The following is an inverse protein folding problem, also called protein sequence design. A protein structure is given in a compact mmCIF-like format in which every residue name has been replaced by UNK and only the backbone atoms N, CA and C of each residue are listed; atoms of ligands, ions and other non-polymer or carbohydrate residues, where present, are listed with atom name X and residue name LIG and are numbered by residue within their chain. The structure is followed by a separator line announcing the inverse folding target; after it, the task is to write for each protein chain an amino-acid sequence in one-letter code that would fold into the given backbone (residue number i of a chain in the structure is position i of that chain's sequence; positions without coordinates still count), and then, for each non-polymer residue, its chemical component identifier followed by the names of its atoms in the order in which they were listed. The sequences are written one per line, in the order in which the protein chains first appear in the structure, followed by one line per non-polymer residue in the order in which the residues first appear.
data_IF_845676752075
#
_entry.id   IF_845676752075
#
_cell.length_a   1.000
_cell.length_b   1.000
_cell.length_c   1.000
_cell.angle_alpha   90.00
_cell.angle_beta   90.00
_cell.angle_gamma   90.00
#
_symmetry.space_group_name_H-M   'P 1'
#
loop_
_entity.id
_entity.type
_entity.pdbx_description
1 polymer ?
#
# COMPACT_ATOMS: atom_id res chain seq x y z
N UNK A 1 -20.80 18.59 21.51
CA UNK A 1 -20.01 18.22 20.84
C UNK A 1 -20.07 16.53 20.92
N UNK A 2 -20.02 16.43 19.25
CA UNK A 2 -20.68 14.43 19.59
C UNK A 2 -18.78 14.01 19.34
N UNK A 3 -19.34 13.17 20.83
CA UNK A 3 -17.87 12.40 21.07
C UNK A 3 -17.10 11.67 20.15
N UNK A 4 -16.20 12.16 19.87
CA UNK A 4 -15.46 11.19 18.69
C UNK A 4 -14.99 9.65 19.04
N UNK A 5 -15.52 8.65 18.73
CA UNK A 5 -14.82 7.54 19.56
C UNK A 5 -13.79 6.73 18.76
N UNK A 6 -12.85 7.05 19.52
CA UNK A 6 -11.75 6.33 19.16
C UNK A 6 -11.18 4.41 19.32
N UNK A 7 -12.24 4.08 19.44
CA UNK A 7 -12.13 2.70 20.32
C UNK A 7 -11.30 1.66 18.97
N UNK A 8 -11.29 1.65 18.10
CA UNK A 8 -10.67 1.71 16.60
C UNK A 8 -9.08 2.21 16.44
N UNK A 9 -8.54 2.38 17.50
CA UNK A 9 -7.09 3.05 17.74
C UNK A 9 -5.57 2.37 18.48
N UNK A 10 -4.89 2.68 18.65
CA UNK A 10 -3.85 2.33 19.01
C UNK A 10 -2.50 3.16 18.77
N UNK A 11 -0.93 2.90 19.49
CA UNK A 11 0.04 3.56 19.17
C UNK A 11 1.47 2.47 19.60
N UNK A 12 1.97 2.85 18.79
CA UNK A 12 3.39 1.99 18.61
C UNK A 12 4.38 2.61 18.49
N UNK A 13 5.70 2.13 18.48
CA UNK A 13 7.15 2.32 18.33
C UNK A 13 6.96 2.23 16.83
N UNK A 14 7.95 2.99 15.83
CA UNK A 14 8.11 2.34 14.47
C UNK A 14 9.71 1.62 14.42
N UNK A 15 9.53 0.45 13.47
CA UNK A 15 10.95 -0.20 12.90
C UNK A 15 10.46 0.11 11.35
N UNK A 16 12.08 0.89 10.87
CA UNK A 16 12.08 1.33 9.29
C UNK A 16 12.89 0.01 8.64
N UNK A 17 11.86 -0.64 7.91
CA UNK A 17 13.04 -1.10 6.68
C UNK A 17 13.32 -0.15 5.39
N UNK A 18 14.00 -0.93 4.57
CA UNK A 18 13.96 -0.15 3.10
C UNK A 18 14.48 -1.13 2.66
N UNK A 19 13.61 -1.23 1.15
CA UNK A 19 13.80 -2.24 0.17
C UNK A 19 14.28 -1.52 -1.15
N UNK A 20 15.03 -2.23 -1.68
CA UNK A 20 15.28 -1.45 -3.75
C UNK A 20 14.48 -3.37 -4.28
N UNK A 21 13.43 -2.87 -4.83
CA UNK A 21 13.16 -4.12 -6.17
C UNK A 21 13.68 -3.48 -7.54
N UNK A 22 13.52 -4.84 -7.95
CA UNK A 22 14.51 -4.30 -9.25
C UNK A 22 13.27 -4.83 -10.35
N UNK A 23 14.15 -4.48 -11.69
CA UNK A 23 13.15 -4.17 -13.55
C UNK A 23 12.52 -5.71 -13.73
N UNK A 24 11.50 -5.38 -13.60
CA UNK A 24 10.55 -6.90 -13.81
C UNK A 24 9.85 -7.17 -12.38
N UNK A 25 10.32 -6.99 -11.43
CA UNK A 25 9.26 -7.14 -9.74
C UNK A 25 8.01 -6.31 -10.17
N UNK A 26 7.23 -7.12 -9.51
CA UNK A 26 5.56 -6.74 -9.15
C UNK A 26 5.97 -5.47 -7.68
N UNK A 27 5.58 -4.60 -8.05
CA UNK A 27 5.26 -3.72 -6.75
C UNK A 27 4.24 -4.14 -5.56
N UNK A 28 3.40 -4.58 -5.48
CA UNK A 28 2.40 -4.90 -4.91
C UNK A 28 2.99 -6.07 -4.06
N UNK A 29 3.16 -7.29 -5.15
CA UNK A 29 3.29 -8.62 -4.39
C UNK A 29 4.68 -8.62 -3.77
N UNK A 30 5.75 -7.91 -4.01
CA UNK A 30 7.13 -7.43 -3.44
C UNK A 30 6.73 -6.73 -2.31
N UNK A 31 5.56 -6.21 -2.23
CA UNK A 31 5.68 -5.48 -0.56
C UNK A 31 5.09 -6.71 0.17
N UNK A 32 4.16 -7.00 -0.55
CA UNK A 32 3.07 -8.37 0.20
C UNK A 32 4.15 -9.26 0.71
N UNK A 33 4.68 -9.93 -0.06
CA UNK A 33 5.74 -11.35 0.36
C UNK A 33 6.85 -11.22 0.82
N UNK A 34 7.57 -9.17 1.12
CA UNK A 34 7.89 -8.97 1.95
C UNK A 34 7.59 -8.96 3.63
N UNK A 35 6.45 -7.90 3.39
CA UNK A 35 5.48 -8.28 5.06
C UNK A 35 5.15 -9.59 5.62
N UNK A 36 4.91 -10.90 4.52
CA UNK A 36 4.84 -12.18 5.11
C UNK A 36 6.17 -12.63 5.60
N UNK A 37 7.28 -12.70 4.94
CA UNK A 37 8.30 -13.09 5.30
C UNK A 37 9.05 -12.33 6.81
N UNK A 38 8.85 -11.52 7.19
CA UNK A 38 9.25 -10.62 7.78
C UNK A 38 7.71 -10.75 9.37
N UNK A 39 7.06 -10.88 8.88
CA UNK A 39 6.13 -11.25 9.99
C UNK A 39 5.20 -10.08 10.13
N UNK A 40 5.26 -8.94 9.64
CA UNK A 40 5.01 -7.48 9.79
C UNK A 40 3.39 -7.72 9.72
N UNK A 41 2.78 -7.20 11.08
CA UNK A 41 1.45 -7.24 11.63
C UNK A 41 1.01 -5.99 10.93
N UNK A 42 1.25 -4.99 11.23
CA UNK A 42 1.24 -3.60 11.52
C UNK A 42 2.27 -2.73 10.70
N UNK A 43 1.49 -2.61 9.01
CA UNK A 43 3.14 -1.20 8.57
C UNK A 43 2.35 -0.46 7.61
N UNK A 44 3.39 0.70 7.93
CA UNK A 44 2.98 1.69 7.06
C UNK A 44 3.99 1.71 5.53
N UNK A 45 3.66 2.45 4.61
CA UNK A 45 4.55 3.15 3.62
C UNK A 45 4.76 4.46 4.26
N UNK A 46 6.01 4.90 4.13
CA UNK A 46 6.53 5.77 4.28
C UNK A 46 7.49 6.76 3.39
N UNK A 47 7.89 5.85 2.49
CA UNK A 47 7.82 6.41 0.61
C UNK A 47 8.28 5.56 0.09
N UNK A 48 7.79 5.92 -1.30
CA UNK A 48 8.39 4.73 -2.83
C UNK A 48 9.00 6.30 -3.68
N UNK A 49 10.12 5.50 -4.28
CA UNK A 49 10.49 5.98 -5.39
C UNK A 49 10.85 5.22 -6.64
N UNK A 50 10.75 5.53 -7.74
CA UNK A 50 10.85 4.87 -8.80
C UNK A 50 10.51 4.67 -10.33
N UNK A 51 10.52 3.97 -10.64
CA UNK A 51 9.54 3.73 -12.14
C UNK A 51 9.14 2.21 -12.27
N UNK A 52 7.83 2.37 -12.85
CA UNK A 52 7.20 1.10 -13.37
C UNK A 52 7.12 1.39 -14.91
N UNK A 53 6.88 0.30 -15.73
CA UNK A 53 6.87 0.00 -17.53
C UNK A 53 5.43 -0.47 -17.52
N UNK A 54 4.30 -1.05 -16.25
CA UNK A 54 2.71 -1.35 -16.37
C UNK A 54 2.23 -1.05 -14.88
N UNK A 55 1.59 -0.35 -15.09
CA UNK A 55 0.53 0.08 -14.55
C UNK A 55 -1.15 -0.88 -14.38
N UNK A 56 -1.52 -1.16 -13.06
CA UNK A 56 -2.97 -1.80 -13.03
C UNK A 56 -3.28 -1.07 -11.71
N UNK A 57 -4.56 -0.04 -11.83
CA UNK A 57 -4.86 0.97 -11.14
C UNK A 57 -6.28 1.10 -10.72
N UNK A 58 -6.92 0.41 -9.83
CA UNK A 58 -8.45 0.73 -9.68
C UNK A 58 -8.92 2.62 -9.29
N UNK A 59 -9.71 2.67 -10.08
CA UNK A 59 -10.02 4.20 -10.21
C UNK A 59 -10.94 4.06 -9.05
N UNK A 60 -11.39 5.31 -8.50
CA UNK A 60 -12.34 6.02 -7.51
C UNK A 60 -13.81 5.93 -7.77
N UNK A 61 -13.92 4.48 -6.68
CA UNK A 61 -15.56 5.12 -7.08
C UNK A 61 -16.17 3.93 -8.23
N UNK A 62 -15.15 2.89 -8.29
CA UNK A 62 -15.65 2.16 -10.02
C UNK A 62 -14.97 0.95 -9.75
N UNK A 63 -15.78 0.17 -10.39
CA UNK A 63 -14.54 -0.85 -10.92
C UNK A 63 -14.02 -1.45 -11.96
N UNK A 64 -13.64 -0.03 -12.62
CA UNK A 64 -13.03 0.54 -13.51
C UNK A 64 -11.03 0.78 -12.97
N UNK A 65 -10.57 -0.32 -14.14
CA UNK A 65 -9.10 -0.05 -14.12
C UNK A 65 -8.30 0.61 -15.03
N UNK A 66 -7.53 1.38 -14.67
CA UNK A 66 -6.32 2.22 -15.55
C UNK A 66 -5.38 0.86 -15.82
N UNK A 67 -5.17 0.37 -16.59
CA UNK A 67 -4.14 -0.62 -16.98
C UNK A 67 -3.80 -0.12 -18.51
N UNK A 68 -1.70 0.19 -18.35
CA UNK A 68 -1.39 1.08 -19.17
C UNK A 68 0.44 0.25 -19.09
N UNK A 69 0.52 0.06 -20.43
CA UNK A 69 2.01 -0.82 -20.78
C UNK A 69 2.76 0.69 -21.29
N UNK A 70 3.36 1.70 -20.49
CA UNK A 70 3.89 2.78 -20.86
C UNK A 70 5.07 2.97 -19.44
N UNK A 71 6.33 3.91 -19.82
CA UNK A 71 7.42 4.27 -18.17
C UNK A 71 6.25 5.33 -17.79
N UNK A 72 6.33 5.06 -16.53
CA UNK A 72 5.80 5.96 -15.56
C UNK A 72 6.50 6.13 -14.17
N UNK A 73 6.54 7.38 -13.83
CA UNK A 73 7.85 7.75 -12.05
C UNK A 73 6.52 7.47 -11.13
N UNK A 74 7.00 7.37 -9.79
CA UNK A 74 6.07 6.66 -8.89
C UNK A 74 6.37 7.76 -8.24
N UNK A 75 5.05 8.86 -8.22
CA UNK A 75 5.39 10.40 -7.68
C UNK A 75 4.69 10.03 -5.86
N UNK A 76 4.08 8.97 -5.77
CA UNK A 76 3.56 8.94 -4.30
C UNK A 76 3.25 7.64 -4.57
N UNK A 77 3.38 6.74 -2.97
CA UNK A 77 2.90 5.36 -2.58
C UNK A 77 2.54 5.76 -1.40
N UNK A 78 1.57 5.26 -0.85
CA UNK A 78 1.04 5.70 0.54
C UNK A 78 0.29 4.22 0.82
N UNK A 79 -0.29 3.94 2.26
CA UNK A 79 -1.31 3.39 2.83
C UNK A 79 -0.33 2.58 3.63
N UNK A 80 -1.85 1.40 4.21
CA UNK A 80 -0.99 0.45 5.53
C UNK A 80 -1.11 -0.95 5.33
N UNK A 81 -0.63 -1.82 5.81
CA UNK A 81 -0.86 -3.07 5.48
C UNK A 81 -0.28 -4.20 6.94
N UNK A 82 -1.07 -5.74 6.72
CA UNK A 82 -0.58 -5.81 7.84
C UNK A 82 -0.41 -7.46 6.97
N UNK A 83 0.57 -8.90 7.47
CA UNK A 83 0.59 -9.78 6.79
C UNK A 83 -0.52 -10.63 6.93
N UNK A 84 -1.45 -10.19 7.67
CA UNK A 84 -2.78 -11.34 7.88
C UNK A 84 -3.51 -11.15 6.53
N UNK A 85 -3.37 -10.42 5.65
CA UNK A 85 -3.95 -10.10 4.25
C UNK A 85 -4.84 -8.69 4.67
N UNK A 86 -4.18 -7.63 5.40
CA UNK A 86 -4.73 -6.13 4.84
C UNK A 86 -3.76 -5.96 4.14
N UNK A 87 -3.93 -4.95 2.62
CA UNK A 87 -2.98 -4.26 1.58
C UNK A 87 -4.01 -3.24 1.34
N UNK A 88 -3.95 -2.11 1.88
CA UNK A 88 -4.45 -1.26 1.61
C UNK A 88 -3.74 -0.02 1.18
N UNK A 89 -3.54 0.23 -0.29
CA UNK A 89 -1.97 1.00 -0.99
C UNK A 89 -3.05 2.28 -2.16
N UNK A 90 -2.52 3.34 -1.87
CA UNK A 90 -3.12 4.37 -3.13
C UNK A 90 -1.98 4.98 -4.02
N UNK A 91 -1.27 4.67 -5.37
CA UNK A 91 -0.07 5.47 -6.33
C UNK A 91 -0.83 6.24 -6.62
N UNK A 92 -0.07 7.50 -6.67
CA UNK A 92 0.28 8.33 -7.66
C UNK A 92 1.32 7.94 -8.76
N UNK A 93 0.91 7.82 -10.17
CA UNK A 93 2.22 8.00 -11.31
C UNK A 93 2.61 8.93 -12.01
N UNK A 94 3.48 9.65 -12.59
CA UNK A 94 3.60 10.68 -13.43
C UNK A 94 3.91 9.90 -14.91
N UNK A 95 3.32 9.91 -16.24
CA UNK A 95 4.03 9.49 -17.57
C UNK A 95 5.12 10.58 -18.10
N UNK A 96 5.51 10.62 -19.18
CA UNK A 96 6.50 11.64 -19.88
C UNK A 96 6.15 12.69 -20.46
N UNK A 97 4.96 13.32 -20.15
CA UNK A 97 4.25 14.49 -20.59
C UNK A 97 4.34 14.87 -18.98
N UNK A 98 4.37 14.23 -18.14
CA UNK A 98 4.06 15.10 -16.66
C UNK A 98 2.92 14.64 -15.84
N UNK A 99 1.84 14.12 -16.80
CA UNK A 99 0.09 14.11 -16.22
C UNK A 99 0.39 12.93 -15.08
N UNK A 100 -0.26 13.48 -14.32
CA UNK A 100 -0.30 12.21 -13.14
C UNK A 100 -1.43 12.05 -12.63
N UNK A 101 -1.36 10.28 -12.60
CA UNK A 101 -2.50 9.63 -12.46
C UNK A 101 -2.42 8.68 -11.32
N UNK A 102 -3.83 8.42 -11.03
CA UNK A 102 -3.59 7.78 -9.22
C UNK A 102 -4.75 7.07 -9.01
N UNK A 103 -4.82 6.03 -7.85
CA UNK A 103 -5.99 5.54 -7.18
C UNK A 103 -5.32 4.39 -6.44
N UNK A 104 -6.22 3.19 -6.17
CA UNK A 104 -6.12 2.12 -5.55
C UNK A 104 -5.07 1.22 -6.35
N UNK A 105 -3.78 0.64 -6.02
CA UNK A 105 -2.70 -0.05 -6.34
C UNK A 105 -3.18 -1.79 -6.37
N UNK A 106 -3.48 -2.23 -7.21
CA UNK A 106 -3.43 -3.74 -7.46
C UNK A 106 -1.88 -4.00 -7.86
N UNK A 107 -2.28 -5.38 -8.09
CA UNK A 107 -0.70 -6.38 -8.59
C UNK A 107 -1.01 -6.16 -10.12
N UNK A 108 0.45 -6.18 -10.38
CA UNK A 108 0.50 -6.12 -12.21
C UNK A 108 0.80 -4.72 -12.38
N UNK A 109 1.70 -4.08 -10.93
CA UNK A 109 2.69 -2.83 -11.22
C UNK A 109 3.76 -3.12 -11.48
N UNK A 110 3.99 -3.38 -12.47
CA UNK A 110 5.65 -3.74 -13.00
C UNK A 110 6.74 -2.90 -13.28
N UNK A 111 7.71 -2.60 -12.38
CA UNK A 111 8.83 -2.05 -11.76
C UNK A 111 9.63 -1.97 -12.95
N UNK A 112 10.03 -0.56 -13.68
CA UNK A 112 10.87 -0.65 -15.32
C UNK A 112 12.58 -0.23 -14.83
N UNK A 113 12.84 0.18 -13.79
CA UNK A 113 14.38 0.34 -13.66
C UNK A 113 14.55 -0.24 -11.86
N UNK A 114 14.24 0.52 -11.15
CA UNK A 114 13.96 0.70 -9.39
C UNK A 114 12.72 1.04 -8.93
N UNK A 115 12.11 0.55 -7.74
CA UNK A 115 12.12 0.77 -7.03
C UNK A 115 12.16 0.76 -5.54
N UNK A 116 12.64 2.00 -4.60
CA UNK A 116 13.04 2.20 -3.06
C UNK A 116 11.87 2.72 -2.64
N UNK A 117 11.76 1.82 -1.53
CA UNK A 117 10.60 1.73 -0.28
C UNK A 117 11.20 1.55 0.69
N UNK A 118 10.65 2.49 1.56
CA UNK A 118 11.13 2.85 2.80
C UNK A 118 9.53 2.89 3.46
N UNK A 119 9.50 1.40 4.42
CA UNK A 119 8.61 0.76 5.05
C UNK A 119 8.96 1.18 6.62
N UNK A 120 7.29 1.18 7.38
CA UNK A 120 7.32 1.87 8.78
C UNK A 120 6.66 0.20 9.36
N UNK A 121 7.20 -0.30 10.27
CA UNK A 121 6.48 -1.35 11.40
C UNK A 121 6.35 -0.83 12.77
N UNK A 122 5.07 -1.39 12.88
CA UNK A 122 4.38 -1.07 14.04
C UNK A 122 4.31 -1.52 14.46
N UNK A 123 5.23 -2.38 15.81
CA UNK A 123 5.63 -4.00 16.34
C UNK A 123 4.15 -4.02 17.51
N UNK A 124 4.00 -2.58 18.49
CA UNK A 124 2.48 -2.86 19.15
C UNK A 124 1.06 -3.10 18.84
N UNK A 125 1.40 -2.83 17.14
CA UNK A 125 -0.61 -3.66 16.58
C UNK A 125 -0.24 -4.22 15.76
N UNK A 126 -1.68 -4.59 15.22
CA UNK A 126 -2.19 -5.58 13.96
C UNK A 126 -3.47 -4.87 13.12
N UNK A 127 -2.70 -5.03 12.29
CA UNK A 127 -4.04 -4.70 10.90
C UNK A 127 -4.41 -5.57 10.45
N UNK A 128 -5.79 -5.94 10.84
CA UNK A 128 -6.79 -6.76 9.91
C UNK A 128 -7.87 -5.98 9.28
N UNK A 129 -8.22 -7.07 8.41
CA UNK A 129 -9.68 -6.49 7.40
C UNK A 129 -10.64 -6.80 8.01
N UNK A 130 -12.00 -6.06 8.53
CA UNK A 130 -13.03 -6.37 8.84
C UNK A 130 -14.70 -5.95 8.10
N UNK A 131 -15.58 -6.85 7.80
CA UNK A 131 -16.57 -6.65 6.99
C UNK A 131 -17.69 -6.32 7.93
N UNK A 132 -17.53 -5.01 8.41
CA UNK A 132 -19.16 -4.89 8.73
C UNK A 132 -20.00 -4.50 7.93
N UNK A 133 -21.54 -5.22 8.66
CA UNK A 133 -22.79 -4.98 7.66
C UNK A 133 -22.94 -3.67 7.31
N UNK A 134 -23.42 -3.39 6.16
CA UNK A 134 -23.64 -2.30 5.70
C UNK A 134 -22.75 -1.48 4.81
N UNK A 135 -21.70 -2.48 4.72
CA UNK A 135 -20.00 -1.61 4.12
C UNK A 135 -19.62 -2.36 3.04
N UNK A 136 -19.64 -1.90 2.12
CA UNK A 136 -19.26 -2.40 0.90
C UNK A 136 -18.12 -3.05 0.38
N UNK A 137 -17.28 -2.47 1.74
CA UNK A 137 -15.58 -2.83 1.46
C UNK A 137 -14.88 -2.53 3.09
N UNK A 138 -14.22 -4.24 3.28
CA UNK A 138 -13.43 -4.75 4.51
C UNK A 138 -12.84 -3.34 4.96
N UNK A 139 -13.02 -2.95 6.37
CA UNK A 139 -12.16 -1.79 6.90
C UNK A 139 -11.34 -2.07 7.88
N UNK A 140 -10.27 -1.21 7.82
CA UNK A 140 -8.81 -1.53 9.06
C UNK A 140 -9.71 -1.95 10.36
N UNK A 141 -9.19 -3.24 11.17
CA UNK A 141 -9.23 -3.20 12.28
C UNK A 141 -8.10 -3.07 12.93
N UNK A 142 -7.72 -2.20 13.72
CA UNK A 142 -6.65 -1.92 14.57
C UNK A 142 -6.59 -2.91 16.46
N UNK A 143 -5.59 -3.43 16.19
CA UNK A 143 -5.32 -4.39 17.31
C UNK A 143 -3.87 -3.70 18.20
N UNK A 144 -3.99 -3.94 19.59
CA UNK A 144 -2.96 -4.04 20.13
C UNK A 144 -2.08 -5.61 19.89
N UNK A 145 -0.78 -5.25 19.78
CA UNK A 145 0.19 -6.83 19.90
C UNK A 145 0.24 -7.06 20.98
N UNK A 146 -0.01 -8.55 21.54
CA UNK A 146 0.24 -9.13 22.84
C UNK A 146 1.66 -9.38 22.86
#
# INVERSE_FOLDING_TARGET
MDNINFSNSGTSNIIVHALRLKSGDDLFKSIQQYAIQKMIHAGVIISCVGSLQEINIRLANADKFLVKKEHFEIVSLVGCFGCSGRYHFHISVSDSEGYTKGGHLKENNIVYTTAEIVLGELPQLSFTAVNNPGEDWPELQIKNSK
#
